data_IF_784516761913
#
_entry.id   IF_784516761913
#
_cell.length_a   1.000
_cell.length_b   1.000
_cell.length_c   1.000
_cell.angle_alpha   90.00
_cell.angle_beta   90.00
_cell.angle_gamma   90.00
#
_symmetry.space_group_name_H-M   'P 1'
#
loop_
_entity.id
_entity.type
_entity.pdbx_description
1 polymer ?
#
# COMPACT_ATOMS: atom_id res chain seq x y z
N UNK A 1 9.17 8.14 -3.90
CA UNK A 1 9.97 6.89 -4.27
C UNK A 1 8.72 6.65 -5.70
N UNK A 2 9.31 6.19 -6.86
CA UNK A 2 7.89 5.77 -7.86
C UNK A 2 8.33 4.23 -8.12
N UNK A 3 7.31 3.64 -8.02
CA UNK A 3 7.06 2.43 -7.71
C UNK A 3 7.01 2.13 -9.70
N UNK A 4 7.79 1.80 -10.38
CA UNK A 4 7.57 0.95 -11.37
C UNK A 4 6.52 0.02 -12.04
N UNK A 5 5.33 0.07 -11.83
CA UNK A 5 4.35 -1.39 -12.18
C UNK A 5 4.98 -2.14 -13.32
N UNK A 6 5.50 -1.58 -14.55
CA UNK A 6 5.47 -1.99 -16.05
C UNK A 6 7.12 -2.73 -16.26
N UNK A 7 7.15 -3.38 -15.26
CA UNK A 7 8.62 -4.34 -15.65
C UNK A 7 7.96 -5.24 -16.88
N UNK A 8 7.07 -5.65 -17.21
CA UNK A 8 6.57 -7.02 -17.30
C UNK A 8 4.69 -6.56 -18.81
N UNK A 9 4.55 -5.25 -18.55
CA UNK A 9 3.06 -5.49 -18.97
C UNK A 9 3.31 -4.23 -20.01
N UNK A 10 2.61 -4.63 -21.44
CA UNK A 10 2.58 -3.66 -22.63
C UNK A 10 1.69 -2.46 -22.55
N UNK A 11 1.93 -1.75 -21.60
CA UNK A 11 1.20 -0.60 -21.32
C UNK A 11 2.08 0.48 -21.06
N UNK A 12 3.12 0.19 -20.61
CA UNK A 12 4.13 1.26 -20.52
C UNK A 12 3.56 2.11 -18.80
N UNK A 13 3.36 2.07 -17.79
CA UNK A 13 2.41 2.68 -16.88
C UNK A 13 3.55 2.99 -15.44
N UNK A 14 3.48 4.31 -15.36
CA UNK A 14 4.37 4.70 -14.26
C UNK A 14 3.44 5.08 -12.74
N UNK A 15 3.87 4.66 -11.64
CA UNK A 15 2.76 5.45 -10.52
C UNK A 15 3.79 6.56 -10.13
N UNK A 16 2.96 7.66 -10.19
CA UNK A 16 3.37 8.98 -9.37
C UNK A 16 2.98 9.11 -8.27
N UNK A 17 2.23 10.17 -7.92
CA UNK A 17 2.44 10.14 -6.28
C UNK A 17 1.08 9.29 -5.89
N UNK A 18 0.92 8.78 -4.37
CA UNK A 18 0.07 7.41 -4.02
C UNK A 18 -0.22 8.47 -2.35
N UNK A 19 -1.44 9.14 -2.42
CA UNK A 19 -1.90 9.50 -1.00
C UNK A 19 -2.71 8.32 -0.31
N UNK A 20 -2.84 8.08 0.73
CA UNK A 20 -3.25 7.11 1.83
C UNK A 20 -4.18 7.61 2.54
N UNK A 21 -5.37 7.27 2.85
CA UNK A 21 -6.51 7.45 3.80
C UNK A 21 -6.82 6.55 4.48
N UNK A 22 -6.78 6.42 6.18
CA UNK A 22 -7.60 5.75 7.05
C UNK A 22 -8.94 5.75 7.32
N UNK A 23 -9.71 4.78 6.81
CA UNK A 23 -11.00 5.10 7.66
C UNK A 23 -11.49 4.42 8.46
N UNK A 24 -11.10 4.32 9.66
CA UNK A 24 -11.13 3.64 10.77
C UNK A 24 -12.79 3.54 11.04
N UNK A 25 -13.82 3.97 11.06
CA UNK A 25 -14.96 3.26 11.03
C UNK A 25 -15.14 1.68 10.07
N UNK A 26 -14.72 1.61 9.01
CA UNK A 26 -14.98 0.80 8.30
C UNK A 26 -13.23 -0.37 7.88
N UNK A 27 -12.28 -0.27 9.29
CA UNK A 27 -11.31 -0.93 9.02
C UNK A 27 -10.79 -1.04 7.56
N UNK A 28 -10.77 0.30 6.78
CA UNK A 28 -10.13 0.39 5.66
C UNK A 28 -8.71 1.49 5.43
N UNK A 29 -8.26 0.95 4.59
CA UNK A 29 -6.94 2.51 3.93
C UNK A 29 -7.32 2.59 2.39
N UNK A 30 -7.81 3.42 1.91
CA UNK A 30 -7.81 4.02 0.76
C UNK A 30 -6.42 4.55 0.15
N UNK A 31 -6.21 3.60 -1.17
CA UNK A 31 -4.94 4.46 -1.83
C UNK A 31 -5.08 5.09 -2.43
N UNK A 32 -5.03 5.85 -3.44
CA UNK A 32 -5.03 6.72 -4.26
C UNK A 32 -4.20 6.73 -5.41
N UNK A 33 -3.58 6.97 -6.20
CA UNK A 33 -2.45 6.94 -7.21
C UNK A 33 -2.71 7.18 -8.53
N UNK A 34 -1.75 8.13 -8.93
CA UNK A 34 -1.65 8.80 -10.17
C UNK A 34 -0.77 8.10 -10.69
N UNK A 35 -1.44 7.60 -12.36
CA UNK A 35 -1.08 6.40 -13.02
C UNK A 35 -0.47 7.44 -14.22
N UNK A 36 0.39 7.25 -15.30
CA UNK A 36 0.77 8.28 -16.36
C UNK A 36 1.27 6.84 -17.27
N UNK A 37 0.64 6.87 -18.83
CA UNK A 37 0.63 6.71 -19.77
C UNK A 37 1.65 7.85 -20.66
N UNK A 38 3.03 7.76 -21.08
CA UNK A 38 3.72 8.58 -21.62
C UNK A 38 2.59 9.91 -20.84
N UNK A 39 2.33 11.15 -21.76
CA UNK A 39 1.99 11.91 -21.08
C UNK A 39 0.84 12.44 -20.83
N UNK A 40 -0.16 11.42 -20.66
CA UNK A 40 -1.20 10.92 -20.26
C UNK A 40 -1.82 10.77 -18.89
N UNK A 41 -2.46 10.99 -17.98
CA UNK A 41 -2.49 10.97 -16.65
C UNK A 41 -3.78 10.29 -16.36
N UNK A 42 -3.72 9.56 -15.58
CA UNK A 42 -5.11 8.78 -14.68
C UNK A 42 -5.16 8.39 -13.32
N UNK A 43 -6.07 8.55 -12.62
CA UNK A 43 -6.07 7.94 -11.26
C UNK A 43 -6.49 6.40 -10.82
N UNK A 44 -5.91 5.96 -10.07
CA UNK A 44 -6.41 4.85 -9.52
C UNK A 44 -6.52 4.46 -7.84
N UNK A 45 -7.68 4.16 -7.56
CA UNK A 45 -8.01 3.63 -6.37
C UNK A 45 -8.10 2.52 -6.16
N UNK A 46 -7.49 2.03 -4.66
CA UNK A 46 -7.84 0.47 -4.04
C UNK A 46 -7.88 0.74 -2.60
N UNK A 47 -8.66 -0.12 -2.23
CA UNK A 47 -9.07 -0.04 -1.05
C UNK A 47 -7.88 -1.58 0.18
N UNK A 48 -7.34 -1.35 0.96
CA UNK A 48 -7.30 -2.76 1.93
C UNK A 48 -7.79 -2.92 3.02
N UNK A 49 -8.34 -3.48 3.17
CA UNK A 49 -9.09 -3.97 4.91
C UNK A 49 -7.96 -4.18 5.88
N UNK A 50 -8.08 -3.76 6.51
CA UNK A 50 -7.30 -4.12 7.57
C UNK A 50 -8.06 -5.00 9.37
N UNK A 51 -7.37 -5.52 9.91
CA UNK A 51 -7.32 -5.95 11.65
C UNK A 51 -6.25 -4.99 12.65
N UNK A 52 -6.58 -4.98 13.59
CA UNK A 52 -5.99 -4.87 14.89
C UNK A 52 -6.51 -5.52 16.14
N UNK A 53 -5.61 -6.24 15.95
CA UNK A 53 -5.42 -6.82 17.79
C UNK A 53 -5.27 -5.95 19.07
N UNK A 54 -6.61 -5.48 20.16
CA UNK A 54 -6.63 -4.77 20.63
C UNK A 54 -5.01 -5.26 21.98
N UNK A 55 -4.85 -6.56 22.25
CA UNK A 55 -4.66 -7.31 23.76
C UNK A 55 -2.99 -7.15 23.00
N UNK A 56 -2.65 -7.50 21.79
CA UNK A 56 -1.12 -7.46 21.38
C UNK A 56 -0.67 -5.95 20.74
N UNK A 57 -1.62 -5.22 19.95
CA UNK A 57 -1.48 -4.17 19.10
C UNK A 57 -1.43 -4.60 17.85
N UNK A 58 -1.28 -6.22 17.08
CA UNK A 58 -0.36 -6.32 16.25
C UNK A 58 -1.70 -6.03 14.78
N UNK A 59 -0.85 -5.32 13.83
CA UNK A 59 -2.16 -5.10 12.46
C UNK A 59 -1.62 -6.05 11.34
N UNK A 60 -3.10 -6.57 10.97
CA UNK A 60 -3.16 -7.67 9.43
C UNK A 60 -3.75 -6.58 8.79
N UNK A 61 -3.14 -7.20 7.21
CA UNK A 61 -3.50 -6.92 6.38
C UNK A 61 -4.65 -8.06 5.91
N UNK A 62 -5.90 -7.61 5.22
CA UNK A 62 -6.69 -9.13 5.15
C UNK A 62 -7.16 -8.87 3.86
N UNK A 63 -7.23 -7.63 3.34
CA UNK A 63 -7.62 -7.72 1.73
C UNK A 63 -7.31 -6.70 0.50
N UNK A 64 -7.29 -6.81 -0.60
CA UNK A 64 -7.13 -5.72 -1.58
C UNK A 64 -8.08 -5.63 -2.64
N UNK A 65 -8.86 -4.61 -2.50
CA UNK A 65 -9.68 -4.61 -4.06
C UNK A 65 -9.20 -2.73 -4.67
N UNK A 66 -9.92 -3.63 -6.09
CA UNK A 66 -9.94 -2.16 -6.67
C UNK A 66 -11.06 -1.37 -5.77
N UNK A 67 -11.09 0.29 -5.98
CA UNK A 67 -11.97 0.91 -5.69
C UNK A 67 -12.66 1.68 -7.01
N UNK A 68 -11.91 2.19 -8.00
CA UNK A 68 -12.21 2.41 -9.64
C UNK A 68 -11.68 1.61 -10.66
N UNK A 69 -11.89 1.92 -11.46
CA UNK A 69 -11.84 0.69 -13.03
C UNK A 69 -10.43 0.88 -13.37
N UNK A 70 -9.55 2.14 -13.15
CA UNK A 70 -8.14 2.29 -13.31
C UNK A 70 -7.05 1.49 -12.21
N UNK A 71 -7.87 0.81 -10.78
CA UNK A 71 -7.08 -0.14 -9.52
C UNK A 71 -7.36 -1.36 -10.13
N UNK A 72 -8.26 -1.64 -10.88
CA UNK A 72 -8.67 -3.13 -11.72
C UNK A 72 -7.38 -3.57 -12.46
N UNK A 73 -6.46 -2.27 -12.80
CA UNK A 73 -5.07 -2.63 -13.48
C UNK A 73 -4.03 -2.84 -12.61
N UNK A 74 -4.26 -2.61 -11.37
CA UNK A 74 -2.54 -2.00 -10.57
C UNK A 74 -2.97 -3.61 -9.79
N UNK A 75 -4.49 -3.77 -9.09
CA UNK A 75 -4.49 -4.36 -8.28
C UNK A 75 -4.08 -6.06 -8.08
N UNK A 76 -4.41 -6.94 -9.34
CA UNK A 76 -3.65 -7.75 -10.00
C UNK A 76 -2.34 -7.83 -10.07
N UNK A 77 -1.25 -6.81 -9.81
CA UNK A 77 0.18 -7.10 -9.79
C UNK A 77 0.50 -6.65 -8.10
N UNK A 78 -0.11 -5.86 -7.43
CA UNK A 78 0.06 -5.63 -6.54
C UNK A 78 0.08 -7.29 -5.59
N UNK A 79 -1.15 -7.75 -5.59
CA UNK A 79 -1.41 -9.08 -4.97
C UNK A 79 -0.41 -10.20 -5.49
N UNK A 80 -0.15 -9.75 -6.85
CA UNK A 80 1.06 -11.21 -6.47
C UNK A 80 2.38 -10.91 -6.23
N UNK A 81 2.61 -9.31 -6.06
CA UNK A 81 4.18 -9.01 -5.27
C UNK A 81 4.44 -8.19 -4.53
N UNK A 82 3.59 -6.98 -4.11
CA UNK A 82 3.84 -6.58 -2.80
C UNK A 82 2.92 -7.15 -1.35
N UNK A 83 1.80 -6.74 -2.03
CA UNK A 83 0.85 -7.44 -0.77
C UNK A 83 0.50 -9.09 -0.65
N UNK A 84 1.15 -9.81 -1.31
CA UNK A 84 1.48 -11.71 -1.12
C UNK A 84 2.57 -11.50 0.08
N UNK A 85 3.51 -10.55 0.34
CA UNK A 85 4.00 -10.37 1.73
C UNK A 85 3.05 -9.96 2.85
N UNK A 86 2.59 -9.14 2.58
CA UNK A 86 1.87 -8.36 3.94
C UNK A 86 0.09 -9.29 4.19
N UNK A 87 -0.52 -9.68 3.26
CA UNK A 87 -1.52 -10.31 3.30
C UNK A 87 -1.69 -11.60 4.49
N UNK A 88 -2.60 -11.40 5.69
CA UNK A 88 -2.86 -12.12 6.49
C UNK A 88 -0.91 -12.85 7.19
N UNK A 89 -0.51 -11.39 7.63
CA UNK A 89 0.77 -10.98 8.15
C UNK A 89 0.82 -10.39 9.60
N UNK A 90 1.18 -10.52 10.05
CA UNK A 90 1.14 -9.87 11.75
C UNK A 90 2.07 -8.71 11.67
N UNK A 91 2.01 -7.35 11.63
CA UNK A 91 2.97 -6.36 11.63
C UNK A 91 2.94 -5.60 13.36
N UNK A 92 4.10 -5.28 13.62
CA UNK A 92 4.10 -4.50 14.88
C UNK A 92 4.28 -2.53 13.94
N UNK A 93 3.84 -1.72 14.77
CA UNK A 93 3.64 -0.44 14.25
C UNK A 93 4.54 0.45 14.98
N UNK A 94 5.46 1.03 14.49
CA UNK A 94 6.41 2.07 15.28
C UNK A 94 6.50 3.34 14.45
N UNK A 95 6.40 4.53 15.70
CA UNK A 95 6.49 6.36 14.73
C UNK A 95 8.42 5.94 14.25
N UNK A 96 8.69 6.58 12.87
CA UNK A 96 9.87 6.72 12.21
C UNK A 96 9.74 8.38 12.44
N UNK A 97 10.88 9.01 12.54
CA UNK A 97 11.35 10.31 11.53
C UNK A 97 12.31 9.95 10.86
N UNK A 98 11.51 10.13 9.56
CA UNK A 98 12.71 10.29 8.42
C UNK A 98 13.30 11.06 7.87
N UNK A 99 14.18 11.88 7.66
CA UNK A 99 15.02 13.13 7.46
C UNK A 99 14.44 14.18 6.24
N UNK A 100 13.84 13.16 5.18
CA UNK A 100 13.82 13.58 4.22
C UNK A 100 11.50 14.09 3.80
N UNK A 101 11.52 13.06 4.49
CA UNK A 101 9.89 13.07 4.17
C UNK A 101 9.03 13.02 5.89
N UNK A 102 9.54 13.50 6.65
CA UNK A 102 9.00 14.04 8.01
C UNK A 102 8.20 12.72 8.98
N UNK A 103 7.45 12.65 9.51
CA UNK A 103 6.88 11.12 10.16
C UNK A 103 6.34 10.46 9.67
N UNK A 104 6.58 9.24 10.03
CA UNK A 104 6.46 7.90 8.94
C UNK A 104 5.59 6.74 9.73
N UNK A 105 4.70 5.69 9.95
CA UNK A 105 4.71 4.94 10.49
C UNK A 105 5.48 3.45 9.87
N UNK A 106 6.00 3.34 10.15
CA UNK A 106 7.03 1.86 10.03
C UNK A 106 5.87 0.41 10.34
N UNK A 107 5.81 -0.34 9.08
CA UNK A 107 5.70 -1.91 9.50
C UNK A 107 6.06 -2.90 9.98
N UNK A 108 6.68 -3.68 10.43
CA UNK A 108 7.36 -4.46 10.75
C UNK A 108 6.54 -5.97 11.32
N UNK A 109 7.17 -6.86 10.15
CA UNK A 109 6.52 -8.16 10.03
C UNK A 109 7.34 -8.97 11.05
N UNK A 110 6.32 -9.54 11.65
CA UNK A 110 6.74 -10.30 13.20
C UNK A 110 7.71 -11.56 13.48
N UNK A 111 7.05 -12.34 12.05
CA UNK A 111 7.37 -13.50 11.70
C UNK A 111 8.82 -13.33 10.90
N UNK A 112 9.07 -11.74 10.58
CA UNK A 112 10.23 -11.73 9.61
C UNK A 112 10.60 -10.00 10.00
N UNK A 113 11.35 -10.02 11.16
CA UNK A 113 11.75 -8.39 11.70
C UNK A 113 12.60 -8.22 10.35
N UNK A 114 13.44 -8.68 9.78
CA UNK A 114 14.13 -8.03 8.45
C UNK A 114 12.89 -7.22 7.19
N UNK A 115 12.09 -7.68 7.08
CA UNK A 115 10.82 -7.62 6.22
C UNK A 115 9.70 -6.30 6.60
N UNK A 116 10.52 -5.00 6.14
CA UNK A 116 9.70 -3.98 6.73
C UNK A 116 9.49 -2.99 5.93
N UNK A 117 8.62 -2.09 5.91
CA UNK A 117 8.03 -0.56 5.40
C UNK A 117 7.77 0.15 5.72
N UNK A 118 7.57 1.51 5.25
CA UNK A 118 7.15 2.99 5.58
C UNK A 118 6.34 3.49 5.42
N UNK A 119 5.11 4.18 5.65
CA UNK A 119 3.97 5.10 5.15
C UNK A 119 4.11 6.10 5.95
N UNK A 120 4.04 7.46 5.18
CA UNK A 120 4.32 8.78 5.43
C UNK A 120 2.72 8.74 5.91
N UNK A 121 2.58 9.86 6.89
CA UNK A 121 2.11 10.37 7.42
C UNK A 121 1.99 12.10 8.17
#
# INVERSE_FOLDING_TARGET
MYLNLSKNGGYNLTIGNTSYTFVAARNEITASCDIYQGSTGFSATYSMKYSIDKDTGYFRFLSLASANGNGGIIVPYMNSTFFANMKDKDFKLSFVNDATFGRAVKFTRVDNPDYFFTWLY
#
